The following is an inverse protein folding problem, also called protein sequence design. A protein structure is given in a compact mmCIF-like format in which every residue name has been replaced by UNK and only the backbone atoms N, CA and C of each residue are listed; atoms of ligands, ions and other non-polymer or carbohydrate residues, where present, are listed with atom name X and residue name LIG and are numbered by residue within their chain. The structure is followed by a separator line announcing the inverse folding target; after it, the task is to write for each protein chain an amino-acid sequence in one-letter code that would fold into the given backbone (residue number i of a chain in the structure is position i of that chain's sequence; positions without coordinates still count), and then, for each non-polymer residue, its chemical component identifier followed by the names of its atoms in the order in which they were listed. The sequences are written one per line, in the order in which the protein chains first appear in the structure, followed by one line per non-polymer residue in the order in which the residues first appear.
data_IF_877094488257
#
_entry.id   IF_877094488257
#
_cell.length_a   1.000
_cell.length_b   1.000
_cell.length_c   1.000
_cell.angle_alpha   90.00
_cell.angle_beta   90.00
_cell.angle_gamma   90.00
#
_symmetry.space_group_name_H-M   'P 1'
#
loop_
_entity.id
_entity.type
_entity.pdbx_description
1 polymer ?
#
# COMPACT_ATOMS: atom_id res chain seq x y z
N UNK A 1 30.29 10.13 -28.27
CA UNK A 1 30.46 8.95 -28.00
C UNK A 1 30.09 8.67 -26.19
N UNK A 2 29.06 8.95 -26.20
CA UNK A 2 27.84 8.12 -25.84
C UNK A 2 27.60 7.66 -24.10
N UNK A 3 27.13 8.28 -23.46
CA UNK A 3 26.60 7.72 -22.19
C UNK A 3 27.52 6.15 -21.91
N UNK A 4 28.58 6.15 -21.22
CA UNK A 4 28.43 5.20 -20.18
C UNK A 4 28.02 4.75 -19.07
N UNK A 5 27.00 3.53 -19.54
CA UNK A 5 26.27 3.24 -18.08
C UNK A 5 27.03 2.07 -17.46
N UNK A 6 27.87 2.87 -16.75
CA UNK A 6 29.08 2.00 -15.69
C UNK A 6 28.65 1.53 -14.83
N UNK A 7 28.11 0.30 -14.58
CA UNK A 7 27.67 -0.31 -13.14
C UNK A 7 28.90 0.38 -11.83
N UNK A 8 28.04 1.17 -10.82
CA UNK A 8 28.65 1.09 -9.99
C UNK A 8 28.58 0.22 -8.63
N UNK A 9 29.11 0.11 -7.90
CA UNK A 9 28.32 -0.73 -6.47
C UNK A 9 27.45 -0.23 -6.08
N UNK A 10 26.66 1.17 -6.22
CA UNK A 10 25.36 1.50 -6.00
C UNK A 10 24.61 1.50 -6.82
N UNK A 11 25.00 0.60 -8.06
CA UNK A 11 23.19 0.10 -9.10
C UNK A 11 23.48 0.58 -10.65
N UNK A 12 23.19 -0.14 -11.13
CA UNK A 12 23.25 -0.30 -12.65
C UNK A 12 22.18 1.09 -13.26
N UNK A 13 22.29 2.29 -14.06
CA UNK A 13 21.11 2.31 -14.85
C UNK A 13 19.71 1.87 -15.52
N UNK A 14 20.22 0.92 -16.45
CA UNK A 14 19.37 -0.33 -16.77
C UNK A 14 18.69 -1.17 -15.66
N UNK A 15 19.35 -1.33 -14.84
CA UNK A 15 18.91 -2.90 -14.01
C UNK A 15 18.12 -1.68 -12.80
N UNK A 16 18.21 -0.46 -12.54
CA UNK A 16 17.08 0.72 -11.70
C UNK A 16 16.02 1.18 -12.68
N UNK A 17 16.08 1.03 -13.79
CA UNK A 17 14.97 1.57 -14.51
C UNK A 17 14.06 0.07 -15.31
N UNK A 18 14.65 -1.16 -15.37
CA UNK A 18 14.23 -2.36 -15.34
C UNK A 18 13.16 -2.94 -13.87
N UNK A 19 14.02 -2.66 -12.61
CA UNK A 19 13.49 -2.52 -11.44
C UNK A 19 12.27 -2.25 -11.22
N UNK A 20 12.42 -1.18 -11.50
CA UNK A 20 11.46 0.33 -11.25
C UNK A 20 9.98 -0.20 -12.25
N UNK A 21 10.47 -0.68 -13.84
CA UNK A 21 9.14 -0.67 -14.49
C UNK A 21 8.41 -1.98 -14.15
N UNK A 22 9.26 -3.37 -13.30
CA UNK A 22 8.24 -4.22 -12.67
C UNK A 22 7.70 -3.86 -11.64
N UNK A 23 8.21 -2.90 -10.70
CA UNK A 23 7.69 -2.30 -9.67
C UNK A 23 6.49 -1.81 -9.43
N UNK A 24 6.91 -0.83 -10.47
CA UNK A 24 5.66 0.05 -10.59
C UNK A 24 4.03 -0.71 -11.77
N UNK A 25 4.40 -1.89 -12.27
CA UNK A 25 3.38 -3.05 -12.55
C UNK A 25 2.69 -3.58 -11.65
N UNK A 26 3.33 -3.67 -10.20
CA UNK A 26 3.08 -4.65 -9.33
C UNK A 26 2.50 -3.60 -8.33
N UNK A 27 2.81 -2.12 -8.39
CA UNK A 27 2.26 -1.28 -7.41
C UNK A 27 0.41 -0.71 -7.72
N UNK A 28 -0.04 -0.74 -9.08
CA UNK A 28 -1.07 -0.37 -9.45
C UNK A 28 -1.84 -0.96 -9.06
N UNK A 29 -1.98 -2.64 -9.12
CA UNK A 29 -3.29 -3.08 -8.23
C UNK A 29 -3.89 -2.73 -6.83
N UNK A 30 -2.52 -3.15 -6.36
CA UNK A 30 -2.05 -2.91 -4.92
C UNK A 30 -2.53 -1.30 -4.16
N UNK A 31 -2.25 -0.25 -4.71
CA UNK A 31 -2.59 1.20 -4.74
C UNK A 31 -4.25 1.53 -4.95
N UNK A 32 -4.85 0.66 -5.78
CA UNK A 32 -5.99 0.77 -6.39
C UNK A 32 -7.21 0.10 -4.78
N UNK A 33 -6.44 -0.87 -4.82
CA UNK A 33 -7.03 -2.59 -3.48
C UNK A 33 -6.87 -1.83 -2.17
N UNK A 34 -5.99 -0.61 -2.05
CA UNK A 34 -5.72 0.06 -0.51
C UNK A 34 -6.59 1.29 -0.75
N UNK A 35 -6.69 1.79 -1.63
CA UNK A 35 -7.84 2.84 -2.18
C UNK A 35 -9.31 2.39 -1.67
N UNK A 36 -9.49 1.30 -1.62
CA UNK A 36 -11.14 0.91 -1.65
C UNK A 36 -10.90 0.39 -0.44
N UNK A 37 -9.97 -0.54 0.37
CA UNK A 37 -9.82 -0.77 1.83
C UNK A 37 -10.26 0.86 2.72
N UNK A 38 -9.75 1.54 2.02
CA UNK A 38 -9.85 3.13 3.06
C UNK A 38 -10.57 3.94 2.65
N UNK A 39 -11.79 3.22 1.73
CA UNK A 39 -13.14 3.73 1.49
C UNK A 39 -12.73 4.87 0.79
N UNK A 40 -11.93 5.13 -0.22
CA UNK A 40 -11.80 6.38 -1.35
C UNK A 40 -11.49 5.79 -2.61
N UNK A 41 -11.95 6.74 -3.74
CA UNK A 41 -11.42 7.02 -5.07
C UNK A 41 -10.20 6.06 -5.30
N UNK A 42 -9.93 5.06 -6.10
CA UNK A 42 -8.93 4.78 -6.86
C UNK A 42 -7.64 5.79 -6.79
N UNK A 43 -8.04 6.87 -7.33
CA UNK A 43 -7.20 7.93 -7.80
C UNK A 43 -6.41 8.31 -6.55
N UNK A 44 -6.79 8.56 -5.47
CA UNK A 44 -5.79 8.82 -3.99
C UNK A 44 -5.30 7.72 -4.06
N UNK A 45 -5.06 6.70 -3.94
CA UNK A 45 -4.05 5.52 -4.03
C UNK A 45 -3.30 5.71 -4.80
N UNK A 46 -3.51 5.72 -5.96
CA UNK A 46 -2.32 5.82 -7.01
C UNK A 46 -1.56 7.26 -7.34
N UNK A 47 -2.40 7.92 -6.46
CA UNK A 47 -1.92 9.47 -6.35
C UNK A 47 -0.28 9.60 -5.15
N UNK A 48 -0.96 8.79 -4.12
CA UNK A 48 -0.34 8.35 -2.92
C UNK A 48 0.89 7.62 -3.49
N UNK A 49 0.90 6.79 -4.05
CA UNK A 49 1.79 5.70 -4.56
C UNK A 49 2.89 6.46 -5.61
N UNK A 50 2.40 7.10 -6.15
CA UNK A 50 3.23 7.75 -7.52
C UNK A 50 4.16 9.20 -6.20
N UNK A 51 2.95 10.03 -5.50
CA UNK A 51 3.90 11.36 -5.16
C UNK A 51 4.96 10.58 -4.03
N UNK A 52 4.15 10.27 -2.66
CA UNK A 52 5.49 9.23 -1.70
C UNK A 52 6.37 8.38 -2.56
N UNK A 53 6.22 7.30 -3.63
CA UNK A 53 6.94 7.11 -3.89
C UNK A 53 8.53 7.97 -5.08
N UNK A 54 7.61 8.31 -5.53
CA UNK A 54 9.15 10.11 -5.79
C UNK A 54 9.60 10.90 -5.12
N UNK A 55 9.15 11.17 -4.26
CA UNK A 55 9.52 12.33 -3.16
C UNK A 55 10.54 11.15 -2.46
N UNK A 56 9.71 10.21 -2.03
CA UNK A 56 10.76 9.54 -0.94
C UNK A 56 12.09 8.63 -1.11
N UNK A 57 11.90 8.30 -2.67
CA UNK A 57 13.10 8.41 -3.87
C UNK A 57 13.93 9.37 -3.87
N UNK A 58 14.23 10.54 -3.95
CA UNK A 58 14.33 11.29 -4.34
C UNK A 58 15.05 11.97 -2.80
N UNK A 59 14.60 12.06 -1.79
CA UNK A 59 14.63 13.23 -0.62
C UNK A 59 14.62 11.74 0.60
N UNK A 60 14.82 10.62 0.45
CA UNK A 60 14.65 9.64 1.63
C UNK A 60 16.36 9.32 2.04
N UNK A 61 16.29 8.08 2.94
CA UNK A 61 17.50 7.74 3.72
C UNK A 61 18.14 6.69 3.33
N UNK A 62 17.63 6.43 2.24
CA UNK A 62 17.85 4.80 1.87
C UNK A 62 17.25 3.96 0.32
N UNK A 63 18.70 4.42 -0.39
CA UNK A 63 18.93 4.34 -2.00
C UNK A 63 17.94 2.40 -2.16
N UNK A 64 17.20 2.01 -3.33
CA UNK A 64 16.34 0.79 -3.13
C UNK A 64 15.51 0.76 -2.66
N UNK A 65 15.02 1.61 -1.68
CA UNK A 65 13.58 1.13 -1.19
C UNK A 65 12.44 1.97 -1.92
N UNK A 66 11.15 1.62 -2.08
CA UNK A 66 10.31 1.84 -2.52
C UNK A 66 9.47 2.10 -1.63
N UNK A 67 8.96 3.20 -1.85
CA UNK A 67 7.76 4.08 -1.15
C UNK A 67 6.23 4.06 -1.40
N UNK A 68 5.19 4.36 -1.33
CA UNK A 68 3.83 4.65 -1.87
C UNK A 68 2.79 4.04 -1.25
N UNK A 69 1.28 3.78 -1.53
CA UNK A 69 -0.18 3.49 -0.92
C UNK A 69 0.60 2.13 0.22
N UNK A 70 0.12 2.15 1.36
CA UNK A 70 -0.05 0.66 2.08
C UNK A 70 -1.19 0.24 2.65
N UNK A 71 -1.47 -0.77 2.75
CA UNK A 71 -2.26 -1.24 3.58
C UNK A 71 -2.63 -1.11 4.67
N UNK A 72 -1.26 -0.83 5.71
CA UNK A 72 -1.49 -0.43 7.19
C UNK A 72 -1.93 1.55 7.45
N UNK A 73 -2.04 1.86 6.34
CA UNK A 73 -2.26 3.09 6.49
C UNK A 73 -3.51 3.22 6.25
N UNK A 74 -4.14 2.72 5.03
CA UNK A 74 -4.92 2.60 4.55
C UNK A 74 -6.44 1.96 5.48
N UNK A 75 -5.50 1.28 6.46
CA UNK A 75 -7.26 0.69 7.41
C UNK A 75 -7.19 1.93 8.70
N UNK A 76 -6.16 2.60 9.06
CA UNK A 76 -6.36 3.65 9.96
C UNK A 76 -7.68 4.44 9.70
N UNK A 77 -7.33 4.74 8.44
CA UNK A 77 -7.74 6.09 7.51
C UNK A 77 -9.85 5.47 7.39
N UNK A 78 -9.93 4.06 7.56
CA UNK A 78 -11.76 3.73 7.40
C UNK A 78 -12.21 4.45 8.21
N UNK A 79 -12.64 4.54 9.26
CA UNK A 79 -13.33 5.34 10.16
C UNK A 79 -12.91 7.01 10.11
N UNK A 80 -12.00 7.28 9.73
CA UNK A 80 -12.03 9.24 9.48
C UNK A 80 -13.35 9.21 8.55
N UNK A 81 -12.24 8.44 7.32
CA UNK A 81 -13.00 9.00 5.79
C UNK A 81 -14.48 8.71 6.23
N UNK A 82 -14.99 7.41 6.88
CA UNK A 82 -16.41 7.15 6.57
C UNK A 82 -17.19 8.41 7.68
N UNK A 83 -16.75 8.51 8.70
CA UNK A 83 -17.60 9.41 9.51
C UNK A 83 -17.04 11.04 9.03
N UNK A 84 -16.13 11.99 8.81
CA UNK A 84 -15.87 13.14 8.38
C UNK A 84 -15.20 13.29 6.83
N UNK A 85 -15.28 12.24 5.93
CA UNK A 85 -14.95 12.23 4.84
C UNK A 85 -13.34 12.60 4.13
N UNK A 86 -13.07 12.34 2.91
CA UNK A 86 -11.75 12.15 2.41
C UNK A 86 -11.06 13.32 2.57
N UNK A 87 -11.35 14.46 2.44
CA UNK A 87 -11.23 15.57 2.61
C UNK A 87 -10.24 16.08 4.50
N UNK A 88 -10.42 15.26 5.39
CA UNK A 88 -10.06 14.87 6.65
C UNK A 88 -8.78 13.60 6.70
N UNK A 89 -8.85 13.19 6.08
CA UNK A 89 -8.03 11.99 5.29
C UNK A 89 -6.83 12.89 4.42
N UNK A 90 -6.92 13.61 4.00
CA UNK A 90 -5.93 14.58 3.42
C UNK A 90 -5.03 15.56 4.51
N UNK A 91 -6.21 16.16 5.40
CA UNK A 91 -5.48 16.88 6.35
C UNK A 91 -4.98 16.26 7.29
N UNK A 92 -5.45 14.97 7.62
CA UNK A 92 -4.86 14.11 8.79
C UNK A 92 -3.02 13.50 7.78
N UNK A 93 -3.10 13.16 7.02
CA UNK A 93 -1.93 13.03 5.83
C UNK A 93 -0.71 14.11 6.01
N UNK A 94 -1.57 15.23 5.77
CA UNK A 94 -0.51 16.67 5.97
C UNK A 94 0.27 16.74 7.29
N UNK A 95 -0.63 16.62 8.19
CA UNK A 95 -0.57 16.51 9.84
C UNK A 95 0.96 15.49 10.11
N UNK A 96 0.71 14.07 9.32
CA UNK A 96 1.59 13.10 9.80
C UNK A 96 2.81 13.42 9.30
N UNK A 97 2.77 13.43 7.82
CA UNK A 97 3.96 14.45 7.14
C UNK A 97 4.65 15.26 8.24
N UNK A 98 4.34 16.58 9.04
CA UNK A 98 5.12 17.02 9.59
C UNK A 98 5.00 16.21 10.69
N UNK A 99 4.75 15.99 11.47
CA UNK A 99 5.16 14.91 12.73
C UNK A 99 6.41 14.21 12.60
N UNK A 100 6.48 13.46 11.15
CA UNK A 100 7.43 12.74 10.56
C UNK A 100 8.84 13.24 10.80
N UNK A 101 8.38 14.95 9.60
CA UNK A 101 9.57 15.79 9.43
C UNK A 101 10.17 16.35 11.05
N UNK A 102 9.24 16.66 12.04
CA UNK A 102 9.94 16.64 13.12
C UNK A 102 10.26 15.85 13.97
N UNK A 103 9.98 14.59 14.03
CA UNK A 103 11.06 13.50 14.66
C UNK A 103 12.05 13.29 13.71
N UNK A 104 12.04 13.32 12.32
CA UNK A 104 13.76 13.14 11.52
C UNK A 104 14.59 14.35 12.13
N UNK A 105 13.63 15.51 11.90
CA UNK A 105 14.84 16.82 12.50
C UNK A 105 15.32 16.99 14.10
N UNK A 106 14.70 16.56 14.86
CA UNK A 106 14.88 16.16 16.29
C UNK A 106 15.58 14.75 16.81
N UNK A 107 16.13 13.70 15.44
CA UNK A 107 16.91 12.51 15.40
C UNK A 107 16.62 11.68 15.91
N UNK A 108 14.66 11.63 16.57
CA UNK A 108 13.90 10.49 17.09
C UNK A 108 13.82 9.36 16.59
N UNK A 109 14.25 9.09 15.36
CA UNK A 109 14.28 8.21 14.63
C UNK A 109 15.11 6.38 15.10
N UNK A 110 15.37 6.96 15.56
CA UNK A 110 16.35 5.48 17.12
C UNK A 110 15.25 5.05 17.90
N UNK A 111 14.48 5.92 18.43
CA UNK A 111 13.04 5.31 19.32
C UNK A 111 12.35 4.36 18.55
N UNK A 112 12.09 4.45 17.66
CA UNK A 112 11.40 3.49 17.11
C UNK A 112 11.35 1.74 16.99
N UNK A 113 12.60 1.53 17.55
CA UNK A 113 13.21 0.31 18.43
C UNK A 113 12.53 0.10 19.58
N UNK A 114 12.05 0.72 20.00
CA UNK A 114 11.69 0.97 21.57
C UNK A 114 10.21 0.18 21.41
N UNK A 115 9.35 0.06 20.53
CA UNK A 115 8.04 -0.47 19.93
C UNK A 115 8.31 -2.43 20.28
N UNK A 116 7.15 -2.65 21.04
CA UNK A 116 7.80 -4.19 21.32
C UNK A 116 6.77 -4.75 20.20
N UNK A 117 8.16 -6.13 20.18
CA UNK A 117 7.57 -7.25 18.98
C UNK A 117 5.81 -7.70 19.18
N UNK A 118 5.77 -7.71 20.49
CA UNK A 118 4.38 -8.52 20.40
C UNK A 118 3.33 -6.89 19.89
N UNK A 119 3.69 -5.96 20.05
CA UNK A 119 2.94 -5.37 19.50
C UNK A 119 2.31 -4.95 18.03
N UNK A 120 3.64 -5.34 17.82
CA UNK A 120 3.47 -5.27 15.63
C UNK A 120 3.18 -6.26 15.26
N UNK A 121 3.61 -7.29 15.74
CA UNK A 121 3.03 -8.63 15.40
C UNK A 121 1.28 -8.66 15.40
N UNK A 122 0.82 -7.96 16.61
CA UNK A 122 -0.71 -8.09 16.96
C UNK A 122 -1.57 -6.80 15.63
N UNK A 123 -0.61 -6.07 16.14
CA UNK A 123 -1.15 -4.83 14.43
C UNK A 123 -0.82 -5.54 12.94
N UNK A 124 0.07 -6.04 13.32
CA UNK A 124 0.14 -7.16 11.56
C UNK A 124 -1.24 -7.67 11.33
N UNK A 125 -1.27 -8.64 11.98
CA UNK A 125 -2.39 -9.58 12.47
C UNK A 125 -3.51 -9.01 12.39
N UNK A 126 -3.92 -7.95 12.95
CA UNK A 126 -4.97 -7.30 13.25
C UNK A 126 -5.75 -6.64 11.88
N UNK A 127 -4.30 -5.66 11.22
CA UNK A 127 -4.35 -5.33 9.78
C UNK A 127 -5.05 -6.09 8.45
N UNK A 128 -4.31 -7.94 8.69
CA UNK A 128 -4.76 -8.63 7.56
C UNK A 128 -5.98 -9.11 7.66
N UNK A 129 -6.67 -8.91 9.15
CA UNK A 129 -7.75 -9.52 9.38
C UNK A 129 -8.80 -8.30 8.70
N UNK A 130 -8.73 -6.91 8.70
CA UNK A 130 -9.27 -6.11 8.10
C UNK A 130 -9.12 -6.40 6.70
N UNK A 131 -8.35 -6.28 6.29
CA UNK A 131 -8.20 -6.27 5.24
C UNK A 131 -8.93 -7.74 4.22
N UNK A 132 -8.95 -8.36 5.14
CA UNK A 132 -9.57 -9.37 4.87
C UNK A 132 -11.54 -9.35 4.73
N UNK A 133 -11.59 -8.85 6.29
CA UNK A 133 -13.14 -8.48 6.34
C UNK A 133 -13.16 -7.54 4.85
N UNK A 134 -13.00 -6.23 4.80
CA UNK A 134 -13.14 -5.36 3.82
C UNK A 134 -12.97 -6.33 2.69
N UNK A 135 -12.27 -6.77 2.12
CA UNK A 135 -12.77 -8.02 0.95
C UNK A 135 -13.57 -8.52 0.55
N UNK A 136 -14.42 -8.70 1.67
CA UNK A 136 -15.97 -9.56 1.59
C UNK A 136 -17.12 -9.02 1.20
N UNK A 137 -16.49 -7.35 1.42
CA UNK A 137 -17.49 -6.44 0.61
C UNK A 137 -17.67 -6.06 -0.20
N UNK A 138 -16.34 -6.95 -1.28
CA UNK A 138 -16.43 -6.71 -2.84
C UNK A 138 -17.44 -7.88 -3.26
N UNK A 139 -18.11 -8.98 -2.38
CA UNK A 139 -18.82 -10.12 -2.42
C UNK A 139 -20.53 -9.55 -2.54
N UNK A 140 -20.58 -8.14 -1.70
CA UNK A 140 -21.60 -7.51 -2.04
C UNK A 140 -22.23 -6.41 -3.20
N UNK A 141 -23.40 -6.40 -3.31
CA UNK A 141 -23.86 -5.16 -4.45
C UNK A 141 -25.20 -4.70 -3.75
N UNK A 142 -25.04 -3.64 -4.44
CA UNK A 142 -26.58 -2.50 -4.05
C UNK A 142 -27.35 -2.96 -4.90
N UNK A 143 -28.59 -2.81 -4.20
CA UNK A 143 -29.79 -3.42 -4.18
C UNK A 143 -30.18 -2.13 -5.27
N UNK A 144 -31.53 -2.35 -6.29
CA UNK A 144 -32.14 -1.38 -6.73
C UNK A 144 -32.80 -0.01 -5.46
N UNK A 145 -32.75 -0.84 -4.51
CA UNK A 145 -32.73 -0.08 -3.00
C UNK A 145 -31.61 1.00 -1.93
N UNK A 146 -30.41 0.65 -2.71
CA UNK A 146 -29.35 1.32 -2.10
C UNK A 146 -28.73 0.54 -1.25
N UNK A 147 -29.58 -0.56 -0.91
CA UNK A 147 -29.14 -1.28 0.22
C UNK A 147 -27.74 -2.91 -0.11
N UNK A 148 -27.12 -3.19 0.28
CA UNK A 148 -25.63 -4.15 0.15
C UNK A 148 -26.13 -5.58 0.88
N UNK A 149 -26.12 -6.08 -0.72
CA UNK A 149 -26.69 -7.43 -0.76
C UNK A 149 -25.72 -8.66 -1.18
N UNK A 150 -25.68 -9.32 -0.51
CA UNK A 150 -24.35 -10.38 -0.93
C UNK A 150 -24.88 -10.92 -2.35
N UNK A 151 -23.71 -11.78 -2.66
CA UNK A 151 -23.80 -12.15 -4.36
C UNK A 151 -24.45 -13.65 -4.30
N UNK A 152 -25.89 -13.59 -5.04
CA UNK A 152 -26.44 -15.04 -5.15
C UNK A 152 -26.47 -15.81 -6.33
N UNK A 153 -26.46 -16.85 -6.52
CA UNK A 153 -26.29 -17.95 -8.05
C UNK A 153 -25.26 -17.74 -8.14
N UNK A 154 -25.51 -17.32 -10.14
CA UNK A 154 -24.75 -17.69 -11.10
C UNK A 154 -23.18 -16.61 -10.80
N UNK A 155 -23.84 -15.22 -10.32
CA UNK A 155 -22.48 -14.01 -10.32
C UNK A 155 -21.48 -14.35 -8.96
N UNK A 156 -22.32 -15.12 -7.91
CA UNK A 156 -21.16 -15.98 -7.00
C UNK A 156 -20.68 -16.54 -7.59
N UNK A 157 -21.06 -17.71 -7.67
CA UNK A 157 -20.07 -18.40 -8.89
C UNK A 157 -18.74 -18.51 -9.15
N UNK A 158 -19.22 -17.35 -10.77
CA UNK A 158 -17.85 -16.30 -10.96
C UNK A 158 -17.23 -15.72 -10.54
N UNK A 159 -17.64 -14.90 -9.77
CA UNK A 159 -16.58 -14.17 -8.85
C UNK A 159 -15.74 -14.93 -7.88
N UNK A 160 -16.55 -16.30 -7.20
CA UNK A 160 -15.41 -17.15 -6.66
C UNK A 160 -14.91 -17.83 -7.46
N UNK A 161 -15.07 -18.44 -8.64
CA UNK A 161 -14.02 -19.19 -9.78
C UNK A 161 -12.95 -18.08 -10.00
N UNK A 162 -13.30 -17.05 -10.38
CA UNK A 162 -12.19 -15.86 -10.88
C UNK A 162 -11.32 -15.42 -9.73
N UNK A 163 -11.81 -15.41 -8.76
CA UNK A 163 -11.06 -14.83 -7.13
C UNK A 163 -9.79 -16.25 -6.80
N UNK A 164 -10.44 -17.58 -6.93
CA UNK A 164 -9.76 -19.02 -6.74
C UNK A 164 -8.71 -19.07 -7.70
N UNK A 165 -8.94 -18.47 -9.05
CA UNK A 165 -8.18 -18.45 -10.25
C UNK A 165 -6.66 -17.69 -10.05
N UNK A 166 -7.43 -16.51 -9.65
CA UNK A 166 -6.30 -15.55 -8.96
C UNK A 166 -5.28 -15.53 -8.64
N UNK A 167 -6.08 -16.54 -7.21
CA UNK A 167 -5.14 -16.73 -5.93
C UNK A 167 -3.99 -18.11 -6.43
N UNK A 168 -4.77 -18.72 -7.23
CA UNK A 168 -4.01 -20.11 -7.85
C UNK A 168 -2.65 -19.69 -8.84
N UNK A 169 -2.44 -18.81 -9.79
CA UNK A 169 -2.24 -17.98 -10.63
C UNK A 169 -0.62 -17.33 -9.36
N UNK A 170 -1.46 -16.74 -8.43
CA UNK A 170 -0.74 -16.20 -7.91
C UNK A 170 0.64 -17.21 -6.79
N UNK A 171 -0.23 -18.27 -6.55
CA UNK A 171 0.47 -19.37 -5.64
C UNK A 171 1.53 -20.45 -6.46
N UNK A 172 0.66 -20.68 -7.70
CA UNK A 172 1.66 -21.93 -8.19
C UNK A 172 2.87 -20.93 -9.83
N UNK A 173 2.48 -19.91 -10.04
CA UNK A 173 3.09 -19.42 -11.19
C UNK A 173 4.94 -19.05 -10.96
N UNK A 174 4.78 -18.68 -9.29
CA UNK A 174 6.64 -18.36 -8.85
C UNK A 174 7.01 -19.63 -8.71
N UNK A 175 6.66 -20.56 -8.90
CA UNK A 175 6.93 -22.29 -9.04
C UNK A 175 7.55 -22.44 -10.50
N UNK A 176 7.10 -21.64 -10.87
CA UNK A 176 7.05 -22.34 -12.62
C UNK A 176 8.29 -21.24 -13.15
N UNK A 177 8.38 -19.71 -13.02
CA UNK A 177 8.94 -18.86 -13.78
C UNK A 177 9.19 -17.69 -12.41
N UNK A 178 10.05 -16.84 -12.13
CA UNK A 178 10.14 -15.76 -11.92
C UNK A 178 10.41 -14.17 -12.16
N UNK A 179 10.17 -14.42 -13.38
CA UNK A 179 10.46 -13.55 -14.34
C UNK A 179 9.49 -12.38 -14.62
N UNK A 180 8.36 -12.62 -14.07
CA UNK A 180 7.69 -11.35 -14.01
C UNK A 180 6.22 -11.52 -12.83
N UNK A 181 5.89 -10.34 -11.96
CA UNK A 181 5.47 -10.31 -10.81
C UNK A 181 3.89 -11.56 -11.44
N UNK A 182 3.77 -12.41 -10.55
CA UNK A 182 2.68 -13.21 -10.90
C UNK A 182 1.44 -13.03 -9.88
N UNK A 183 1.23 -11.81 -9.53
CA UNK A 183 -0.25 -10.57 -9.37
C UNK A 183 -0.05 -9.85 -10.78
N UNK A 184 0.63 -9.78 -11.57
CA UNK A 184 0.79 -8.87 -12.88
C UNK A 184 0.03 -9.64 -13.84
N UNK A 185 0.73 -11.22 -14.11
CA UNK A 185 0.19 -12.07 -14.93
C UNK A 185 -1.66 -12.76 -14.27
N UNK A 186 -1.27 -12.69 -13.14
CA UNK A 186 -3.19 -13.43 -12.49
C UNK A 186 -4.57 -12.49 -13.01
N UNK A 187 -3.53 -10.67 -13.06
CA UNK A 187 -4.56 -10.04 -13.70
C UNK A 187 -4.56 -9.86 -14.89
N UNK A 188 -3.95 -9.72 -15.31
CA UNK A 188 -3.90 -9.97 -17.01
C UNK A 188 -5.15 -10.97 -17.58
N UNK A 189 -4.58 -12.28 -17.10
CA UNK A 189 -5.14 -13.59 -17.69
C UNK A 189 -6.59 -13.47 -17.04
N UNK A 190 -7.25 -13.08 -16.03
CA UNK A 190 -8.50 -13.17 -15.17
C UNK A 190 -8.95 -11.96 -16.07
N UNK A 191 -8.60 -10.91 -16.33
CA UNK A 191 -9.29 -9.71 -17.03
C UNK A 191 -9.23 -10.24 -18.65
N UNK A 192 -8.10 -10.78 -19.70
CA UNK A 192 -8.54 -11.57 -20.66
C UNK A 192 -9.69 -12.28 -20.95
N UNK A 193 -9.61 -13.26 -19.93
CA UNK A 193 -10.23 -14.54 -19.57
C UNK A 193 -11.99 -13.77 -19.55
N UNK A 194 -12.22 -12.59 -19.21
CA UNK A 194 -13.87 -11.92 -18.59
C UNK A 194 -13.97 -11.16 -19.59
N UNK A 195 -12.80 -11.03 -20.26
CA UNK A 195 -13.31 -10.02 -21.87
C UNK A 195 -13.73 -11.17 -22.78
N UNK A 196 -12.87 -12.27 -23.23
CA UNK A 196 -13.25 -13.41 -24.25
C UNK A 196 -14.08 -14.04 -24.27
N UNK A 197 -14.52 -14.32 -22.75
CA UNK A 197 -15.21 -15.84 -22.44
C UNK A 197 -17.44 -14.87 -22.66
N UNK A 198 -16.58 -13.26 -21.72
CA UNK A 198 -17.96 -12.49 -21.87
C UNK A 198 -18.19 -12.95 -20.59
N UNK A 199 -17.45 -12.94 -19.23
CA UNK A 199 -18.08 -13.54 -18.32
C UNK A 199 -18.86 -11.80 -17.45
N UNK A 200 -19.93 -11.98 -16.65
CA UNK A 200 -20.81 -10.80 -16.47
C UNK A 200 -19.62 -11.21 -14.71
N UNK A 201 -18.76 -9.64 -14.90
CA UNK A 201 -18.23 -9.14 -13.99
C UNK A 201 -17.63 -8.00 -13.88
N UNK A 202 -18.20 -7.40 -12.64
CA UNK A 202 -17.63 -6.04 -12.07
C UNK A 202 -16.42 -5.43 -12.64
N UNK A 203 -16.39 -4.29 -12.97
CA UNK A 203 -14.93 -3.61 -12.97
C UNK A 203 -14.43 -2.72 -12.34
N UNK A 204 -13.29 -2.42 -12.05
CA UNK A 204 -12.99 -1.11 -11.51
C UNK A 204 -13.72 0.22 -12.05
N UNK A 205 -13.67 0.31 -12.89
CA UNK A 205 -14.40 1.43 -13.42
C UNK A 205 -16.12 1.50 -13.14
N UNK A 206 -16.60 0.39 -13.07
CA UNK A 206 -18.07 0.52 -12.33
C UNK A 206 -17.74 1.20 -11.14
N UNK A 207 -16.95 1.01 -10.20
CA UNK A 207 -16.78 1.57 -8.93
C UNK A 207 -16.57 3.25 -8.71
N UNK A 208 -15.44 3.44 -9.21
CA UNK A 208 -15.00 4.98 -9.69
C UNK A 208 -14.21 4.96 -11.16
N UNK A 209 -13.87 6.53 -11.73
CA UNK A 209 -13.46 6.23 -12.98
C UNK A 209 -11.89 6.52 -12.23
N UNK A 210 -11.15 6.09 -13.26
CA UNK A 210 -9.75 6.38 -13.15
C UNK A 210 -8.64 7.20 -14.55
N UNK A 211 -10.10 7.63 -14.71
CA UNK A 211 -9.40 8.77 -15.80
C UNK A 211 -9.04 10.07 -14.77
N UNK A 212 -7.57 10.01 -14.81
CA UNK A 212 -6.82 11.07 -13.52
C UNK A 212 -5.49 11.69 -14.72
N UNK A 213 -5.84 12.92 -14.18
CA UNK A 213 -4.86 13.78 -14.73
C UNK A 213 -3.44 13.95 -14.23
N UNK A 214 -2.66 15.11 -14.10
CA UNK A 214 -1.90 15.21 -13.22
C UNK A 214 -2.48 15.49 -11.97
N UNK A 215 -1.48 14.89 -10.74
CA UNK A 215 -2.68 15.50 -9.61
C UNK A 215 -2.79 16.77 -9.21
N UNK A 216 -3.33 17.42 -8.85
CA UNK A 216 -3.63 18.97 -8.62
C UNK A 216 -3.00 19.34 -7.38
N UNK A 217 -2.77 20.68 -7.28
CA UNK A 217 -2.39 21.34 -5.80
C UNK A 217 -3.78 21.88 -5.14
N UNK A 218 -4.19 20.83 -4.05
CA UNK A 218 -5.16 21.12 -3.31
C UNK A 218 -4.87 21.88 -1.75
N UNK A 219 -5.55 22.74 -1.15
CA UNK A 219 -5.16 22.78 0.42
C UNK A 219 -6.38 21.90 1.11
N UNK A 220 -6.16 20.82 2.02
CA UNK A 220 -7.36 20.25 2.02
C UNK A 220 -8.96 21.14 2.29
N UNK A 221 -9.36 20.74 2.13
CA UNK A 221 -11.67 21.50 2.45
C UNK A 221 -11.65 21.47 3.32
N UNK A 222 -10.83 21.41 4.83
CA UNK A 222 -11.75 21.24 6.40
C UNK A 222 -11.21 22.77 6.90
N UNK A 223 -12.52 22.73 7.89
CA UNK A 223 -12.39 23.93 9.16
C UNK A 223 -11.17 23.86 9.41
N UNK A 224 -10.47 25.26 9.47
CA UNK A 224 -8.86 25.10 10.47
C UNK A 224 -9.19 25.75 11.69
N UNK A 225 -9.67 24.71 12.57
CA UNK A 225 -10.21 25.12 14.16
C UNK A 225 -9.59 23.78 14.63
N UNK A 226 -10.00 24.29 16.06
CA UNK A 226 -9.43 23.56 16.95
C UNK A 226 -9.66 21.99 17.10
N UNK A 227 -11.35 22.04 16.97
CA UNK A 227 -11.72 20.83 16.68
C UNK A 227 -11.50 19.80 15.48
N UNK A 228 -11.24 20.29 14.83
CA UNK A 228 -10.45 19.61 13.29
C UNK A 228 -9.15 19.22 13.62
N UNK A 229 -8.75 20.17 14.39
CA UNK A 229 -7.03 19.62 14.70
C UNK A 229 -7.13 18.30 15.85
N UNK A 230 -8.14 18.10 16.77
CA UNK A 230 -8.61 17.09 17.67
C UNK A 230 -9.22 16.31 16.94
N UNK A 231 -10.01 16.20 16.21
CA UNK A 231 -9.97 14.76 14.94
C UNK A 231 -8.82 14.26 14.39
N UNK A 232 -8.39 15.03 13.78
CA UNK A 232 -7.08 14.36 13.12
C UNK A 232 -5.93 14.15 13.75
N UNK A 233 -5.95 14.81 14.70
CA UNK A 233 -4.47 14.73 15.32
C UNK A 233 -3.99 13.25 15.95
N UNK A 234 -4.95 12.61 16.39
CA UNK A 234 -4.76 10.86 16.64
C UNK A 234 -4.56 10.16 15.61
N UNK A 235 -5.33 9.96 14.56
CA UNK A 235 -4.72 9.30 13.39
C UNK A 235 -3.74 9.97 13.07
N UNK A 236 -3.02 11.20 12.83
CA UNK A 236 -1.54 11.60 12.10
C UNK A 236 -0.83 11.28 13.23
N UNK A 237 -0.98 11.01 14.45
CA UNK A 237 0.27 10.08 15.07
C UNK A 237 0.28 8.95 15.00
N UNK A 238 -0.76 8.14 14.70
CA UNK A 238 -0.63 6.67 14.68
C UNK A 238 -0.28 6.30 13.18
N UNK A 239 -0.72 6.98 12.38
CA UNK A 239 -0.33 7.16 10.70
C UNK A 239 0.99 7.34 10.70
N UNK A 240 2.06 8.32 11.62
CA UNK A 240 3.27 8.56 11.53
C UNK A 240 4.20 7.66 12.12
N UNK A 241 3.32 7.02 13.03
CA UNK A 241 4.06 5.69 13.67
C UNK A 241 3.94 5.10 13.33
N UNK A 242 2.97 4.30 12.66
CA UNK A 242 2.77 3.30 11.28
C UNK A 242 3.92 3.27 10.14
N UNK A 243 3.97 4.81 9.98
CA UNK A 243 4.74 5.18 8.93
C UNK A 243 6.10 5.15 8.57
N UNK A 244 6.77 5.20 10.06
CA UNK A 244 8.09 5.37 10.48
C UNK A 244 9.13 4.27 10.78
N UNK A 245 7.82 3.68 11.20
CA UNK A 245 7.86 1.63 11.72
C UNK A 245 8.55 0.76 10.53
N UNK A 246 7.41 0.82 9.99
CA UNK A 246 7.49 0.36 8.60
C UNK A 246 9.33 0.80 7.96
N UNK A 247 8.95 2.33 7.50
CA UNK A 247 10.34 2.95 6.82
C UNK A 247 11.35 2.43 7.64
N UNK A 248 11.52 2.53 8.88
CA UNK A 248 12.72 2.17 9.11
C UNK A 248 13.16 0.18 9.34
N UNK A 249 12.48 -0.54 9.57
CA UNK A 249 11.82 -1.74 9.10
C UNK A 249 12.87 -2.34 8.12
N UNK A 250 12.17 -1.36 7.14
CA UNK A 250 12.54 -1.73 5.64
C UNK A 250 13.81 -1.27 5.42
N UNK A 251 14.49 -0.59 5.65
CA UNK A 251 15.65 0.04 5.71
C UNK A 251 16.52 -0.48 6.21
N UNK A 252 16.52 -1.14 7.34
CA UNK A 252 17.15 -2.51 8.16
C UNK A 252 17.45 -3.90 7.15
N UNK A 253 15.87 -3.71 6.40
CA UNK A 253 16.31 -5.44 5.94
C UNK A 253 16.97 -5.13 4.78
N UNK A 254 16.78 -3.93 3.74
CA UNK A 254 17.78 -3.81 2.93
C UNK A 254 18.77 -3.30 2.98
N UNK A 255 19.25 -2.63 4.33
CA UNK A 255 20.52 -2.42 4.97
C UNK A 255 21.21 -3.99 5.10
N UNK A 256 20.83 -4.73 5.61
CA UNK A 256 21.06 -6.38 6.04
C UNK A 256 21.59 -6.84 4.12
N UNK A 257 20.25 -6.37 3.13
CA UNK A 257 20.75 -7.55 2.02
C UNK A 257 21.28 -7.01 1.34
N UNK A 258 21.86 -5.99 1.28
CA UNK A 258 22.91 -5.06 0.20
C UNK A 258 24.07 -5.02 0.98
N UNK A 259 24.20 -5.05 2.06
CA UNK A 259 25.36 -5.03 3.26
C UNK A 259 25.82 -3.71 3.01
N UNK A 260 24.80 -2.56 3.05
CA UNK A 260 25.23 -1.20 3.23
C UNK A 260 23.97 -0.71 4.01
N UNK A 261 24.29 0.41 4.64
CA UNK A 261 24.30 1.41 5.72
C UNK A 261 23.18 3.22 5.00
N UNK A 262 21.92 2.67 5.18
CA UNK A 262 20.85 3.87 5.59
C UNK A 262 20.99 4.64 6.55
N UNK A 263 20.12 6.06 6.44
CA UNK A 263 20.37 7.29 7.09
C UNK A 263 18.38 7.05 7.61
N UNK A 264 18.72 6.39 8.88
CA UNK A 264 17.23 6.74 9.11
C UNK A 264 16.57 7.98 9.52
N UNK A 265 17.50 8.68 10.34
CA UNK A 265 16.36 10.58 10.71
C UNK A 265 16.32 11.02 9.44
N UNK A 266 17.24 10.49 8.35
CA UNK A 266 16.70 11.11 6.77
C UNK A 266 15.74 10.40 6.04
N UNK A 267 15.66 9.67 6.42
CA UNK A 267 14.27 8.36 6.07
C UNK A 267 13.23 9.53 6.48
N UNK A 268 13.12 9.38 7.92
CA UNK A 268 11.85 10.06 8.61
C UNK A 268 12.01 11.86 7.70
N UNK A 269 12.63 12.24 7.54
CA UNK A 269 12.74 13.74 6.85
C UNK A 269 11.96 13.67 5.62
N UNK A 270 12.27 12.67 5.04
CA UNK A 270 11.87 12.27 3.35
C UNK A 270 10.39 11.49 3.05
N UNK A 271 9.92 10.88 3.99
CA UNK A 271 8.64 10.32 4.27
C UNK A 271 7.73 11.20 4.87
N UNK A 272 8.36 12.33 5.55
CA UNK A 272 7.43 13.53 6.01
C UNK A 272 6.91 14.21 4.82
N UNK A 273 8.09 14.55 4.21
CA UNK A 273 8.03 15.49 3.07
C UNK A 273 7.03 14.87 2.03
N UNK A 274 7.35 13.26 1.59
CA UNK A 274 6.43 13.14 1.08
C UNK A 274 5.12 13.32 0.92
N UNK A 275 4.44 12.54 2.46
CA UNK A 275 2.81 12.98 2.56
C UNK A 275 2.44 13.88 3.10
N UNK A 276 3.07 15.30 3.61
CA UNK A 276 3.01 16.43 3.70
C UNK A 276 2.43 16.94 2.55
N UNK A 277 3.28 16.89 1.14
CA UNK A 277 3.09 17.29 -0.01
C UNK A 277 1.99 16.09 -0.87
N UNK A 278 2.12 15.06 -0.44
CA UNK A 278 0.89 14.05 -0.85
C UNK A 278 -0.56 14.70 -0.66
N UNK A 279 -0.56 15.11 1.25
CA UNK A 279 -1.80 15.33 0.98
C UNK A 279 -2.02 16.87 0.50
N UNK A 280 -1.31 17.34 0.30
CA UNK A 280 -1.68 18.40 -0.47
C UNK A 280 -2.14 18.54 -1.88
N UNK A 281 -1.81 16.86 -2.43
CA UNK A 281 -1.95 16.76 -3.62
C UNK A 281 -2.94 15.77 -4.28
N UNK A 282 -4.36 15.67 -3.20
CA UNK A 282 -5.43 14.53 -2.47
C UNK A 282 -4.53 13.25 -2.81
N UNK A 283 -3.51 12.77 -2.18
CA UNK A 283 -3.63 11.64 -2.28
C UNK A 283 -3.54 10.62 -0.57
N UNK A 284 -3.70 9.77 -0.10
CA UNK A 284 -4.20 8.79 1.31
C UNK A 284 -2.62 8.94 1.87
N UNK A 285 -1.44 9.44 1.36
CA UNK A 285 -0.35 8.84 2.36
C UNK A 285 0.44 7.71 1.72
N UNK A 286 1.44 7.31 2.24
CA UNK A 286 2.27 6.42 2.26
C UNK A 286 3.24 6.40 2.65
N UNK A 287 4.18 5.15 2.98
CA UNK A 287 5.35 4.61 3.84
C UNK A 287 6.30 3.67 2.92
N UNK A 288 7.13 3.12 3.19
CA UNK A 288 8.14 2.23 2.95
C UNK A 288 6.95 0.85 2.70
N UNK A 289 7.37 0.33 1.65
CA UNK A 289 6.58 -0.89 1.13
C UNK A 289 7.89 -2.17 1.18
N UNK A 290 7.80 -2.84 2.26
CA UNK A 290 9.01 -4.37 2.41
C UNK A 290 8.85 -4.98 1.18
N UNK A 291 7.59 -5.21 0.61
CA UNK A 291 7.38 -6.23 -0.43
C UNK A 291 7.93 -5.87 -1.59
N UNK A 292 7.58 -4.82 -1.79
CA UNK A 292 7.96 -3.90 -3.24
C UNK A 292 9.41 -3.33 -2.91
N UNK A 293 9.69 -2.98 -2.20
CA UNK A 293 11.22 -3.06 -1.80
C UNK A 293 12.21 -4.30 -2.18
N UNK A 294 11.73 -5.56 -1.94
CA UNK A 294 12.40 -6.92 -1.96
C UNK A 294 12.04 -7.12 -3.70
N UNK A 295 11.18 -6.84 -4.04
CA UNK A 295 10.94 -6.91 -5.80
C UNK A 295 11.86 -6.29 -6.23
N UNK A 296 11.86 -4.68 -5.48
CA UNK A 296 12.93 -4.18 -6.62
C UNK A 296 14.48 -4.56 -5.94
N UNK A 297 15.12 -4.69 -5.14
CA UNK A 297 16.12 -5.63 -4.72
C UNK A 297 16.56 -6.62 -5.52
N UNK A 298 15.68 -7.65 -5.35
CA UNK A 298 16.14 -8.99 -6.30
C UNK A 298 15.96 -9.04 -7.62
N UNK A 299 15.14 -7.55 -8.27
CA UNK A 299 15.32 -7.21 -9.90
C UNK A 299 16.54 -6.55 -10.07
N UNK A 300 17.58 -6.31 -9.01
CA UNK A 300 18.84 -5.67 -9.50
C UNK A 300 18.69 -3.90 -9.13
N UNK A 301 17.70 -3.35 -8.46
CA UNK A 301 17.12 -2.00 -8.47
C UNK A 301 18.42 -1.92 -7.28
N UNK A 302 19.12 -0.76 -7.14
CA UNK A 302 19.81 -0.57 -5.92
C UNK A 302 20.20 1.19 -6.02
N UNK A 303 20.14 1.56 -6.86
CA UNK A 303 20.08 3.06 -6.72
C UNK A 303 18.69 4.24 -6.66
N UNK A 304 18.50 5.00 -6.40
CA UNK A 304 17.59 6.21 -6.04
C UNK A 304 16.68 5.81 -7.31
N UNK A 305 17.56 5.87 -8.64
CA UNK A 305 16.71 5.97 -9.58
C UNK A 305 15.90 4.85 -10.30
N UNK A 306 16.03 3.81 -9.16
CA UNK A 306 14.62 2.39 -9.36
C UNK A 306 13.55 3.08 -8.81
N UNK A 307 13.18 3.73 -7.48
CA UNK A 307 12.07 4.44 -6.85
C UNK A 307 12.11 5.10 -7.64
N UNK A 308 12.38 6.10 -7.84
CA UNK A 308 11.91 6.98 -9.47
C UNK A 308 11.70 7.05 -10.50
N UNK A 309 12.16 5.67 -11.50
CA UNK A 309 11.39 5.05 -12.10
C UNK A 309 10.03 4.57 -11.92
N UNK A 310 9.93 4.11 -10.68
CA UNK A 310 9.03 2.81 -10.30
C UNK A 310 7.86 4.38 -10.17
N UNK A 311 7.84 5.22 -9.39
CA UNK A 311 7.08 6.52 -9.25
C UNK A 311 6.57 7.07 -10.85
N UNK A 312 7.23 6.91 -11.83
CA UNK A 312 7.55 7.53 -13.33
C UNK A 312 6.55 6.99 -13.84
N UNK A 313 7.03 5.54 -13.94
CA UNK A 313 6.40 4.61 -14.66
C UNK A 313 4.46 4.27 -14.22
N UNK A 314 4.87 4.17 -13.16
CA UNK A 314 3.13 4.21 -12.46
C UNK A 314 2.19 5.75 -12.99
N UNK A 315 3.08 7.34 -12.67
CA UNK A 315 2.28 8.17 -13.19
C UNK A 315 1.79 7.93 -14.45
N UNK A 316 3.17 7.13 -15.73
CA UNK A 316 2.87 6.93 -17.23
C UNK A 316 1.28 6.18 -17.31
N UNK A 317 1.26 5.07 -16.61
CA UNK A 317 0.32 4.34 -16.32
C UNK A 317 -1.10 5.20 -15.58
N UNK A 318 -1.14 5.97 -14.74
CA UNK A 318 -2.32 6.25 -14.55
C UNK A 318 -2.95 7.75 -15.81
N UNK A 319 -1.48 8.25 -16.50
CA UNK A 319 -1.80 9.31 -17.47
C UNK A 319 -2.79 8.51 -18.92
N UNK A 320 -1.77 7.07 -19.44
CA UNK A 320 -2.10 6.85 -20.12
C UNK A 320 -2.25 5.42 -20.60
N UNK A 321 -2.93 4.76 -19.38
CA UNK A 321 -2.90 3.11 -19.04
C UNK A 321 -4.55 3.32 -18.10
N UNK A 322 -5.14 4.66 -18.38
CA UNK A 322 -6.63 4.49 -17.07
C UNK A 322 -7.08 3.65 -17.64
N UNK A 323 -7.64 3.64 -18.87
CA UNK A 323 -8.68 2.80 -19.44
C UNK A 323 -8.69 0.81 -19.42
N UNK A 324 -7.03 1.17 -19.37
CA UNK A 324 -6.84 -0.34 -19.28
C UNK A 324 -7.06 -0.45 -17.60
N UNK A 325 -6.68 0.20 -16.65
CA UNK A 325 -7.04 -0.29 -15.28
C UNK A 325 -8.77 -0.13 -15.18
N UNK A 326 -9.02 0.58 -15.28
CA UNK A 326 -10.84 0.36 -15.35
C UNK A 326 -11.34 -0.94 -15.40
N UNK A 327 -10.71 -1.15 -16.81
CA UNK A 327 -11.39 -2.98 -17.34
C UNK A 327 -10.91 -4.21 -16.61
N UNK A 328 -10.62 -3.72 -15.24
CA UNK A 328 -9.83 -4.90 -14.64
C UNK A 328 -10.66 -5.49 -13.66
N UNK A 329 -11.47 -6.66 -13.33
CA UNK A 329 -12.47 -7.14 -12.79
C UNK A 329 -12.20 -7.16 -12.07
N UNK A 330 -13.12 -6.58 -10.76
CA UNK A 330 -12.93 -6.49 -9.32
C UNK A 330 -12.21 -7.90 -8.65
N UNK A 331 -12.49 -8.98 -9.25
CA UNK A 331 -12.66 -10.64 -8.87
C UNK A 331 -11.07 -10.97 -9.13
N UNK A 332 -9.98 -10.23 -10.11
CA UNK A 332 -8.95 -9.94 -10.04
C UNK A 332 -8.06 -9.51 -8.57
N UNK A 333 -8.47 -8.19 -8.71
CA UNK A 333 -8.48 -7.57 -7.37
C UNK A 333 -8.19 -8.20 -6.18
N UNK A 334 -9.48 -8.82 -5.84
CA UNK A 334 -9.74 -9.20 -4.65
C UNK A 334 -9.21 -10.30 -4.18
N UNK A 335 -8.93 -10.72 -5.37
CA UNK A 335 -7.68 -12.57 -5.27
C UNK A 335 -6.26 -12.18 -4.87
N UNK A 336 -6.01 -10.80 -5.84
CA UNK A 336 -4.76 -10.32 -5.41
C UNK A 336 -4.70 -10.04 -3.69
N UNK A 337 -5.60 -9.27 -3.19
CA UNK A 337 -6.03 -9.08 -1.52
C UNK A 337 -5.37 -9.96 -0.78
N UNK A 338 -6.46 -11.57 -1.10
CA UNK A 338 -6.23 -12.54 -0.66
C UNK A 338 -5.78 -12.87 -0.73
N UNK A 339 -4.25 -12.97 -1.53
CA UNK A 339 -3.03 -13.32 -1.35
C UNK A 339 -1.93 -12.52 -0.39
N UNK A 340 -2.12 -11.44 -0.69
CA UNK A 340 -1.52 -10.09 0.55
C UNK A 340 -1.88 -10.43 2.00
N UNK A 341 -3.71 -10.69 2.10
CA UNK A 341 -3.48 -10.93 3.37
C UNK A 341 -2.95 -12.09 4.32
N UNK A 342 -2.95 -13.07 3.44
CA UNK A 342 -2.41 -14.15 4.04
C UNK A 342 -0.64 -14.19 4.06
N UNK A 343 0.03 -13.50 2.97
CA UNK A 343 0.88 -13.29 3.08
C UNK A 343 1.59 -12.00 4.22
N UNK A 344 0.27 -11.28 4.71
CA UNK A 344 0.32 -10.41 5.61
C UNK A 344 0.56 -11.03 6.93
N UNK A 345 -0.36 -11.75 7.17
CA UNK A 345 -0.54 -12.19 8.74
C UNK A 345 0.52 -13.20 8.78
N UNK A 346 1.04 -13.04 10.08
CA UNK A 346 2.06 -13.50 11.02
C UNK A 346 1.62 -15.11 11.52
N UNK A 347 2.33 -16.15 10.75
CA UNK A 347 1.44 -17.17 11.11
C UNK A 347 2.31 -17.88 12.68
N UNK A 348 3.41 -17.57 12.19
CA UNK A 348 4.76 -17.49 13.19
C UNK A 348 3.63 -17.12 14.44
N UNK A 349 2.99 -16.30 15.04
CA UNK A 349 2.43 -15.21 15.68
C UNK A 349 1.52 -16.67 16.60
N UNK A 350 0.74 -16.96 16.06
CA UNK A 350 0.12 -18.53 16.40
C UNK A 350 0.91 -19.83 16.86
N UNK A 351 2.11 -20.04 16.27
CA UNK A 351 2.57 -21.07 16.87
C UNK A 351 3.23 -20.73 18.10
N UNK A 352 4.16 -19.33 18.27
CA UNK A 352 4.89 -18.72 19.59
C UNK A 352 3.54 -18.64 20.40
N UNK A 353 2.72 -18.07 20.02
CA UNK A 353 1.52 -17.59 21.92
C UNK A 353 1.70 -18.55 22.78
N UNK A 354 1.83 -19.62 22.63
CA UNK A 354 2.31 -20.79 23.59
C UNK A 354 3.85 -20.60 24.45
N UNK A 355 4.68 -20.19 23.94
CA UNK A 355 5.95 -19.98 23.55
C UNK A 355 6.51 -19.09 24.44
N UNK A 356 5.67 -18.26 24.63
CA UNK A 356 6.00 -16.50 25.34
C UNK A 356 5.03 -15.99 26.19
N UNK A 357 5.87 -15.20 26.96
CA UNK A 357 5.45 -14.85 28.44
C UNK A 357 3.73 -14.48 28.46
N UNK A 358 2.65 -14.91 29.33
CA UNK A 358 1.70 -14.76 29.24
C UNK A 358 0.92 -13.00 28.51
N UNK A 359 2.19 -12.07 29.52
CA UNK A 359 1.74 -10.55 29.10
C UNK A 359 2.22 -10.57 27.68
N UNK A 360 2.85 -10.75 27.27
CA UNK A 360 3.32 -10.77 25.42
C UNK A 360 2.44 -11.11 24.69
N UNK A 361 1.64 -12.61 25.08
CA UNK A 361 0.13 -13.29 24.20
C UNK A 361 -0.56 -12.27 24.54
N UNK A 362 -1.33 -11.80 25.82
CA UNK A 362 -2.00 -10.71 26.33
C UNK A 362 -1.96 -9.82 25.34
N UNK A 363 -1.35 -8.95 25.35
CA UNK A 363 -0.83 -7.95 24.60
C UNK A 363 -0.93 -8.39 22.96
N UNK A 364 -0.69 -9.47 22.31
CA UNK A 364 -0.88 -9.53 21.08
C UNK A 364 -2.21 -9.75 20.41
N UNK A 365 -3.10 -10.59 21.04
CA UNK A 365 -4.36 -10.72 21.08
C UNK A 365 -5.24 -9.38 21.24
N UNK A 366 -4.70 -8.53 22.67
CA UNK A 366 -5.87 -7.71 22.52
C UNK A 366 -5.22 -6.36 21.23
N UNK A 367 -3.96 -6.42 21.03
CA UNK A 367 -3.31 -5.13 19.93
C UNK A 367 -4.62 -5.75 18.83
N UNK A 368 -4.34 -6.94 18.14
CA UNK A 368 -5.12 -7.40 17.15
C UNK A 368 -6.69 -7.53 17.40
N UNK A 369 -7.26 -8.04 18.23
CA UNK A 369 -8.60 -7.86 18.77
C UNK A 369 -9.20 -6.32 18.46
N UNK A 370 -8.67 -5.09 19.42
CA UNK A 370 -8.64 -3.63 18.99
C UNK A 370 -8.78 -3.45 17.73
N UNK A 371 -7.79 -3.36 16.71
CA UNK A 371 -7.41 -3.03 15.86
C UNK A 371 -8.84 -3.43 15.00
N UNK A 372 -8.98 -4.66 14.92
CA UNK A 372 -10.36 -5.61 14.22
C UNK A 372 -11.45 -4.58 14.82
N UNK A 373 -11.79 -4.40 16.23
CA UNK A 373 -13.18 -3.88 16.27
C UNK A 373 -13.08 -2.44 16.19
N UNK A 374 -12.48 -1.85 16.08
CA UNK A 374 -12.11 -0.35 16.03
C UNK A 374 -12.36 0.45 14.79
N UNK A 375 -11.21 -0.75 13.59
CA UNK A 375 -11.40 -0.42 12.23
C UNK A 375 -12.82 -0.63 11.52
N UNK A 376 -13.93 -1.91 12.42
CA UNK A 376 -14.64 -2.69 11.74
C UNK A 376 -16.09 -2.13 12.39
N UNK A 377 -15.85 -1.22 13.37
CA UNK A 377 -17.05 -0.68 13.94
C UNK A 377 -17.20 1.04 13.72
#
# INVERSE_FOLDING_TARGET
MLFSFECTERGCPKNDLLSGLTVALALVPEAVAFAFVAGVGPLVGLYAAFMVGFIAAVVGGRPGMISGATGALAVVMVTLVADHGVEYLFAAVVLMGLIQITVGLLRLGKFIRIVPHPVMLGFVNGLAIVIFLAQLNTFKVENATGELQWLQGQSLWIMLGLVALTMAIIHFLPKLTKAVPSSLVAIVTVSLLVIFVGLESRTVGDLASIAGGFPEFSIPGVPFTLETLMIILPYSIILAAIGLIESLLTLSLIDEITETRGQGNRECVGQGVANTVTGMFGGMGGCAMIGQSMININSGGRGRLSGISAALFLLVFILFASDLIEIIPLAALTGVMFMVVIGTFEWSSLRIIRKIPTSDAFVLILVSGVTVATDLA
#
